data_IF_886446823240
#
_entry.id   IF_886446823240
#
_cell.length_a   1.000
_cell.length_b   1.000
_cell.length_c   1.000
_cell.angle_alpha   90.00
_cell.angle_beta   90.00
_cell.angle_gamma   90.00
#
_symmetry.space_group_name_H-M   'P 1'
#
loop_
_entity.id
_entity.type
_entity.pdbx_description
1 polymer ?
#
# COMPACT_ATOMS: atom_id res chain seq x y z
N UNK A 1 18.78 18.78 23.53
CA UNK A 1 17.59 17.78 22.95
C UNK A 1 18.16 16.22 23.17
N UNK A 2 17.53 15.97 23.37
CA UNK A 2 17.29 13.94 23.59
C UNK A 2 16.95 13.73 22.19
N UNK A 3 17.36 13.59 20.97
CA UNK A 3 17.36 13.22 19.42
C UNK A 3 16.63 11.63 19.73
N UNK A 4 17.01 10.90 20.25
CA UNK A 4 16.36 9.48 20.23
C UNK A 4 15.26 9.46 20.94
N UNK A 5 14.99 10.07 21.71
CA UNK A 5 13.42 10.48 22.14
C UNK A 5 12.48 10.83 21.01
N UNK A 6 12.82 12.14 19.86
CA UNK A 6 12.32 12.68 19.46
C UNK A 6 11.91 11.58 17.92
N UNK A 7 12.96 10.87 17.61
CA UNK A 7 13.08 10.10 16.68
C UNK A 7 12.28 8.64 16.99
N UNK A 8 12.38 8.35 17.78
CA UNK A 8 11.25 7.09 18.75
C UNK A 8 9.48 7.54 18.51
N UNK A 9 9.45 9.09 18.81
CA UNK A 9 8.14 9.86 18.89
C UNK A 9 7.42 9.98 17.32
N UNK A 10 8.77 9.82 16.49
CA UNK A 10 8.01 10.12 15.24
C UNK A 10 7.59 8.51 14.48
N UNK A 11 8.97 7.65 14.87
CA UNK A 11 8.23 6.51 14.21
C UNK A 11 6.73 6.06 14.84
N UNK A 12 6.87 5.76 16.44
CA UNK A 12 5.67 5.51 16.98
C UNK A 12 4.25 6.19 16.22
N UNK A 13 4.35 7.11 15.99
CA UNK A 13 2.79 8.43 15.66
C UNK A 13 3.19 7.46 13.65
N UNK A 14 4.08 7.89 12.86
CA UNK A 14 3.97 6.81 11.83
C UNK A 14 3.32 5.77 11.79
N UNK A 15 4.11 4.61 12.80
CA UNK A 15 3.28 3.47 12.72
C UNK A 15 1.90 3.23 13.35
N UNK A 16 1.22 3.99 14.23
CA UNK A 16 -0.05 4.57 14.82
C UNK A 16 -0.68 4.90 13.01
N UNK A 17 -0.16 5.73 13.06
CA UNK A 17 -0.92 6.36 11.52
C UNK A 17 -1.55 5.41 10.36
N UNK A 18 -0.11 4.51 10.19
CA UNK A 18 0.14 3.73 8.99
C UNK A 18 -0.99 2.17 9.61
N UNK A 19 -1.59 2.15 10.99
CA UNK A 19 -2.04 0.88 11.48
C UNK A 19 -3.63 1.22 11.24
N UNK A 20 -4.24 2.68 10.79
CA UNK A 20 -5.56 2.94 10.28
C UNK A 20 -5.43 3.32 8.95
N UNK A 21 -4.14 3.57 8.08
CA UNK A 21 -4.26 3.98 6.50
C UNK A 21 -4.22 2.75 6.01
N UNK A 22 -3.56 1.84 6.22
CA UNK A 22 -3.35 0.63 5.57
C UNK A 22 -4.81 -0.13 5.60
N UNK A 23 -5.28 -0.40 6.56
CA UNK A 23 -6.97 -0.65 6.55
C UNK A 23 -7.66 -0.10 5.40
N UNK A 24 -7.49 1.36 5.93
CA UNK A 24 -8.73 2.11 4.99
C UNK A 24 -8.04 1.85 3.55
N UNK A 25 -6.56 2.09 2.94
CA UNK A 25 -6.77 1.62 1.73
C UNK A 25 -6.93 0.58 1.08
N UNK A 26 -6.66 -0.62 2.17
CA UNK A 26 -6.97 -2.01 1.31
C UNK A 26 -8.75 -2.10 1.26
N UNK A 27 -9.47 -1.43 2.29
CA UNK A 27 -10.88 -1.71 2.17
C UNK A 27 -11.43 -0.75 0.91
N UNK A 28 -11.02 0.66 0.39
CA UNK A 28 -11.27 1.08 -0.43
C UNK A 28 -10.91 0.56 -1.63
N UNK A 29 -9.70 0.00 -1.79
CA UNK A 29 -9.39 -1.00 -2.85
C UNK A 29 -10.71 -1.83 -3.52
N UNK A 30 -10.76 -2.78 -2.27
CA UNK A 30 -11.68 -3.69 -2.70
C UNK A 30 -13.05 -3.40 -2.78
N UNK A 31 -13.90 -2.07 -2.58
CA UNK A 31 -15.01 -1.19 -2.65
C UNK A 31 -14.42 -0.28 -4.26
N UNK A 32 -13.31 0.37 -4.33
CA UNK A 32 -12.95 0.53 -5.85
C UNK A 32 -13.09 -0.61 -6.88
N UNK A 33 -13.21 -1.85 -6.64
CA UNK A 33 -12.97 -2.86 -7.62
C UNK A 33 -14.74 -3.19 -7.69
N UNK A 34 -15.13 -3.72 -6.79
CA UNK A 34 -16.61 -3.65 -6.34
C UNK A 34 -17.55 -2.70 -7.26
N UNK A 35 -16.95 -1.37 -6.88
CA UNK A 35 -18.20 -0.18 -6.92
C UNK A 35 -17.96 0.41 -8.35
N UNK A 36 -16.47 0.52 -8.87
CA UNK A 36 -16.20 0.85 -10.10
C UNK A 36 -15.87 2.35 -9.93
N UNK A 37 -14.47 2.71 -10.64
CA UNK A 37 -13.58 3.96 -10.65
C UNK A 37 -14.46 5.35 -10.51
N UNK A 38 -15.90 5.82 -10.93
CA UNK A 38 -16.31 6.60 -10.26
C UNK A 38 -17.49 6.87 -9.11
N UNK A 39 -16.79 5.89 -8.39
CA UNK A 39 -17.48 6.16 -7.24
C UNK A 39 -16.61 6.41 -6.27
N UNK A 40 -17.19 7.53 -5.57
CA UNK A 40 -16.67 9.26 -4.69
C UNK A 40 -15.51 8.09 -3.82
N UNK A 41 -14.01 8.92 -3.77
CA UNK A 41 -13.10 8.30 -2.39
C UNK A 41 -12.66 7.13 -3.19
N UNK A 42 -13.32 6.02 -3.31
CA UNK A 42 -12.84 4.64 -3.40
C UNK A 42 -12.24 4.57 -4.85
N UNK A 43 -12.95 5.21 -6.14
CA UNK A 43 -12.83 4.96 -7.16
C UNK A 43 -11.62 5.87 -7.67
N UNK A 44 -11.21 6.67 -6.57
CA UNK A 44 -10.13 7.41 -6.92
C UNK A 44 -9.01 6.91 -6.23
N UNK A 45 -8.94 5.70 -5.32
CA UNK A 45 -7.99 5.17 -4.60
C UNK A 45 -7.65 4.46 -5.54
N UNK A 46 -8.60 3.34 -6.50
CA UNK A 46 -8.24 2.35 -7.18
C UNK A 46 -7.72 3.18 -8.38
N UNK A 47 -8.17 4.13 -8.87
CA UNK A 47 -8.01 4.67 -10.23
C UNK A 47 -6.25 4.83 -9.77
N UNK A 48 -5.78 5.55 -9.03
CA UNK A 48 -4.19 5.81 -8.42
C UNK A 48 -3.39 4.72 -8.32
N UNK A 49 -3.67 4.15 -7.66
CA UNK A 49 -3.05 2.41 -7.46
C UNK A 49 -3.22 1.83 -8.94
N UNK A 50 -3.93 1.32 -9.55
CA UNK A 50 -4.28 1.14 -11.17
C UNK A 50 -3.50 1.81 -12.03
N UNK A 51 -3.02 3.11 -12.16
CA UNK A 51 -2.12 4.26 -12.65
C UNK A 51 -0.76 3.62 -12.21
N UNK A 52 -0.47 3.04 -11.22
CA UNK A 52 1.27 3.05 -10.66
C UNK A 52 1.13 1.84 -11.16
N UNK A 53 0.94 0.31 -10.86
CA UNK A 53 0.41 -0.48 -11.71
C UNK A 53 0.83 -0.40 -12.70
N UNK A 54 -0.24 0.13 -13.69
CA UNK A 54 0.13 0.17 -14.97
C UNK A 54 1.76 0.86 -15.32
N UNK A 55 2.10 1.60 -14.28
CA UNK A 55 3.17 2.30 -14.82
C UNK A 55 4.90 1.52 -14.61
N UNK A 56 4.77 -0.03 -13.77
CA UNK A 56 5.65 -0.86 -14.00
C UNK A 56 5.39 -1.80 -14.92
N UNK A 57 4.67 -1.92 -15.74
CA UNK A 57 4.43 -2.42 -17.05
C UNK A 57 4.22 -4.10 -16.65
N UNK A 58 4.06 -5.05 -17.43
CA UNK A 58 3.62 -6.44 -17.19
C UNK A 58 4.75 -7.22 -17.03
N UNK A 59 6.34 -7.09 -17.27
CA UNK A 59 7.80 -7.34 -16.61
C UNK A 59 7.53 -6.77 -15.66
N UNK A 60 7.12 -5.70 -14.89
CA UNK A 60 7.53 -4.97 -13.88
C UNK A 60 6.71 -5.75 -12.58
N UNK A 61 5.45 -5.65 -13.22
CA UNK A 61 4.77 -6.82 -12.13
C UNK A 61 5.26 -7.92 -11.96
N UNK A 62 5.54 -8.64 -13.43
CA UNK A 62 6.18 -10.30 -12.85
C UNK A 62 7.01 -10.09 -11.78
N UNK A 63 8.12 -9.01 -12.09
CA UNK A 63 9.17 -8.85 -10.98
C UNK A 63 8.73 -8.80 -9.62
N UNK A 64 8.01 -8.03 -9.35
CA UNK A 64 7.71 -7.96 -7.86
C UNK A 64 6.73 -9.62 -7.83
N UNK A 65 6.33 -9.92 -8.08
CA UNK A 65 5.32 -11.07 -8.08
C UNK A 65 6.32 -11.93 -7.59
N UNK A 66 7.45 -12.16 -8.85
CA UNK A 66 8.57 -13.51 -8.44
C UNK A 66 9.10 -12.66 -7.11
N UNK A 67 9.47 -11.71 -6.81
CA UNK A 67 9.92 -11.21 -5.28
C UNK A 67 9.28 -11.67 -4.20
N UNK A 68 7.91 -11.45 -4.51
CA UNK A 68 7.44 -11.98 -2.94
C UNK A 68 7.39 -13.52 -3.11
N UNK A 69 7.23 -13.96 -4.02
CA UNK A 69 7.03 -16.06 -3.95
C UNK A 69 8.82 -16.17 -3.39
N UNK A 70 9.67 -15.36 -3.80
CA UNK A 70 11.32 -16.06 -3.31
C UNK A 70 11.13 -15.45 -2.00
N UNK A 71 10.88 -14.61 -1.31
CA UNK A 71 10.55 -13.96 -0.21
C UNK A 71 9.49 -14.67 0.93
N UNK A 72 8.62 -15.53 0.66
CA UNK A 72 7.65 -15.88 1.40
C UNK A 72 8.20 -17.37 0.80
N UNK A 73 9.05 -18.10 0.35
CA UNK A 73 9.64 -19.01 0.50
C UNK A 73 10.50 -18.98 1.58
N UNK A 74 11.72 -17.91 1.70
CA UNK A 74 12.43 -18.04 2.17
C UNK A 74 12.51 -17.67 3.62
N UNK A 75 10.99 -17.32 3.76
CA UNK A 75 10.46 -17.11 5.38
C UNK A 75 10.12 -18.58 5.85
N UNK A 76 10.20 -19.22 5.30
CA UNK A 76 9.88 -20.54 5.59
C UNK A 76 11.39 -21.30 6.51
#
# INVERSE_FOLDING_TARGET
MDFNLTLKGIQTFISKVNGVLIPLVSVSLLLGIIFGPTTPFVGDVYTNVAAIIKMLGEDGLLALISVVIILAYLKK
#
